data_IF_808002872988
#
_entry.id   IF_808002872988
#
_cell.length_a   1.000
_cell.length_b   1.000
_cell.length_c   1.000
_cell.angle_alpha   90.00
_cell.angle_beta   90.00
_cell.angle_gamma   90.00
#
_symmetry.space_group_name_H-M   'P 1'
#
loop_
_entity.id
_entity.type
_entity.pdbx_description
1 polymer ?
#
# COMPACT_ATOMS: atom_id res chain seq x y z
N UNK A 1 8.36 -16.15 3.12
CA UNK A 1 8.31 -14.18 2.40
C UNK A 1 9.38 -13.91 1.36
N UNK A 2 9.91 -14.80 0.40
CA UNK A 2 10.70 -14.62 -0.12
C UNK A 2 10.26 -15.25 -2.04
N UNK A 3 9.09 -15.53 -2.53
CA UNK A 3 8.28 -15.92 -3.74
C UNK A 3 8.50 -14.89 -4.72
N UNK A 4 8.95 -13.34 -4.49
CA UNK A 4 9.57 -12.62 -5.78
C UNK A 4 11.01 -12.59 -5.87
N UNK A 5 11.22 -13.48 -4.98
CA UNK A 5 13.19 -13.75 -5.50
C UNK A 5 12.92 -15.28 -5.84
N UNK A 6 14.40 -15.52 -6.58
CA UNK A 6 14.71 -17.18 -6.66
C UNK A 6 14.72 -17.19 -8.48
N UNK A 7 14.35 -18.71 -8.65
CA UNK A 7 14.49 -19.38 -10.21
C UNK A 7 13.12 -18.47 -10.61
N UNK A 8 13.85 -18.13 -12.17
CA UNK A 8 13.18 -17.20 -13.23
C UNK A 8 12.43 -15.50 -12.92
N UNK A 9 12.92 -15.13 -12.25
CA UNK A 9 12.75 -14.00 -11.69
C UNK A 9 13.60 -12.99 -12.81
N UNK A 10 12.49 -12.38 -13.80
CA UNK A 10 13.41 -11.02 -14.44
C UNK A 10 13.51 -9.63 -13.90
N UNK A 11 14.91 -9.41 -13.78
CA UNK A 11 15.82 -8.27 -13.09
C UNK A 11 15.34 -6.87 -14.61
N UNK A 12 14.50 -6.19 -13.73
CA UNK A 12 14.20 -4.87 -14.56
C UNK A 12 14.41 -3.89 -14.06
N UNK A 13 15.78 -2.89 -14.38
CA UNK A 13 16.13 -1.72 -14.09
C UNK A 13 15.85 -0.47 -14.97
N UNK A 14 14.68 0.47 -14.77
CA UNK A 14 14.76 1.59 -14.95
C UNK A 14 15.58 2.44 -15.10
N UNK A 15 15.50 2.88 -16.14
CA UNK A 15 16.59 4.17 -16.40
C UNK A 15 16.03 5.03 -17.43
N UNK A 16 14.76 5.67 -17.54
CA UNK A 16 14.01 6.61 -18.22
C UNK A 16 12.58 6.93 -17.42
N UNK A 17 12.57 8.05 -16.80
CA UNK A 17 11.63 8.54 -15.70
C UNK A 17 10.06 8.83 -16.62
N UNK A 18 10.22 8.54 -18.07
CA UNK A 18 8.83 9.37 -18.68
C UNK A 18 7.96 8.19 -18.47
N UNK A 19 7.04 8.31 -19.14
CA UNK A 19 5.38 7.54 -18.85
C UNK A 19 4.57 7.75 -19.95
N UNK A 20 4.56 6.42 -20.98
CA UNK A 20 3.58 6.85 -21.28
C UNK A 20 2.52 5.27 -21.74
N UNK A 21 1.39 5.48 -21.11
CA UNK A 21 0.45 4.84 -20.64
C UNK A 21 -0.45 3.80 -22.21
N UNK A 22 -0.10 4.22 -23.44
CA UNK A 22 -0.68 3.43 -24.56
C UNK A 22 0.63 2.65 -25.36
N UNK A 23 1.66 3.33 -25.21
CA UNK A 23 2.90 2.49 -25.53
C UNK A 23 4.07 2.76 -24.85
N UNK A 24 4.00 2.53 -23.80
CA UNK A 24 5.20 2.28 -22.66
C UNK A 24 6.63 1.51 -23.60
N UNK A 25 7.43 2.60 -23.13
CA UNK A 25 9.03 2.23 -23.75
C UNK A 25 9.67 1.32 -23.06
N UNK A 26 10.91 0.80 -23.38
CA UNK A 26 11.27 -0.29 -22.67
C UNK A 26 12.86 0.87 -21.67
N UNK A 27 12.89 0.94 -20.81
CA UNK A 27 13.80 1.25 -19.81
C UNK A 27 12.31 2.11 -19.05
N UNK A 28 11.06 2.44 -19.68
CA UNK A 28 10.50 2.99 -18.02
C UNK A 28 9.22 2.39 -17.12
N UNK A 29 8.98 2.62 -16.39
CA UNK A 29 8.61 2.14 -15.03
C UNK A 29 7.10 0.84 -15.47
N UNK A 30 6.18 1.83 -16.30
CA UNK A 30 5.21 1.06 -17.07
C UNK A 30 5.53 -0.37 -17.67
N UNK A 31 6.28 0.20 -18.37
CA UNK A 31 6.64 -0.95 -19.41
C UNK A 31 7.48 -2.38 -18.62
N UNK A 32 7.62 -1.93 -17.49
CA UNK A 32 8.60 -2.96 -16.61
C UNK A 32 7.47 -3.55 -16.21
N UNK A 33 6.00 -2.98 -15.59
CA UNK A 33 5.39 -3.44 -15.20
C UNK A 33 3.89 -3.94 -15.33
N UNK A 34 3.82 -3.66 -16.58
CA UNK A 34 2.85 -3.89 -17.51
C UNK A 34 3.20 -4.62 -19.12
N UNK A 35 4.42 -4.93 -19.36
CA UNK A 35 4.57 -5.41 -20.73
C UNK A 35 5.26 -6.93 -20.08
N UNK A 36 5.90 -6.85 -18.69
CA UNK A 36 7.20 -8.11 -18.64
C UNK A 36 6.15 -9.13 -18.12
N UNK A 37 6.25 -10.31 -18.57
CA UNK A 37 5.61 -11.17 -18.66
C UNK A 37 6.30 -12.38 -16.88
N UNK A 38 5.69 -12.64 -15.93
CA UNK A 38 6.16 -13.65 -15.08
C UNK A 38 6.36 -12.99 -13.52
N UNK A 39 7.73 -13.45 -12.79
CA UNK A 39 8.04 -12.97 -11.98
C UNK A 39 9.46 -11.82 -12.18
N UNK A 40 8.82 -10.73 -11.73
CA UNK A 40 9.67 -9.63 -12.05
C UNK A 40 10.13 -8.92 -10.78
N UNK A 41 11.44 -8.12 -11.17
CA UNK A 41 12.30 -7.84 -10.03
C UNK A 41 12.74 -5.89 -11.08
N UNK A 42 12.13 -5.09 -10.35
CA UNK A 42 12.05 -3.43 -10.63
C UNK A 42 12.79 -2.50 -9.39
N UNK A 43 13.56 -2.36 -10.18
CA UNK A 43 14.75 -1.56 -9.46
C UNK A 43 14.64 -0.20 -10.18
N UNK A 44 15.92 0.63 -9.94
CA UNK A 44 16.13 2.09 -10.54
C UNK A 44 17.41 2.23 -10.61
N UNK A 45 18.15 3.33 -12.07
CA UNK A 45 19.32 3.33 -11.95
C UNK A 45 19.85 4.39 -11.26
N UNK A 46 19.31 5.35 -11.08
CA UNK A 46 19.74 6.15 -10.32
C UNK A 46 18.06 7.08 -9.42
N UNK A 47 18.29 8.15 -8.98
CA UNK A 47 17.43 8.72 -8.18
C UNK A 47 16.40 9.81 -9.48
N UNK A 48 14.91 9.54 -9.20
CA UNK A 48 14.27 9.70 -10.53
C UNK A 48 12.58 9.78 -9.95
N UNK A 49 12.14 11.35 -10.25
CA UNK A 49 10.74 11.45 -9.78
C UNK A 49 10.00 10.87 -11.48
N UNK A 50 8.93 10.04 -11.32
CA UNK A 50 8.54 9.58 -12.24
C UNK A 50 7.12 9.94 -12.67
N UNK A 51 6.57 11.33 -12.88
CA UNK A 51 5.44 11.19 -13.57
C UNK A 51 4.73 10.76 -14.20
N UNK A 52 3.49 9.84 -13.49
CA UNK A 52 2.68 8.77 -14.66
C UNK A 52 1.64 9.46 -15.15
N UNK A 53 1.75 9.20 -16.37
CA UNK A 53 -0.04 9.65 -16.77
C UNK A 53 -0.77 9.00 -16.24
N UNK A 54 -0.98 7.86 -16.07
CA UNK A 54 -1.99 6.82 -15.81
C UNK A 54 -1.54 6.01 -14.49
N UNK A 55 -1.99 5.12 -13.42
CA UNK A 55 -1.73 4.35 -12.29
C UNK A 55 -1.18 3.25 -13.04
N UNK A 56 -0.32 3.20 -12.01
CA UNK A 56 0.66 1.41 -12.33
C UNK A 56 -0.53 0.40 -12.20
N UNK A 57 -0.45 -0.23 -13.34
CA UNK A 57 -1.72 -1.29 -12.65
C UNK A 57 -0.28 -2.69 -12.65
N UNK A 58 -0.12 -3.33 -11.13
CA UNK A 58 0.78 -4.01 -11.19
C UNK A 58 0.55 -5.47 -11.55
N UNK A 59 0.87 -6.24 -12.09
CA UNK A 59 0.36 -7.76 -11.94
C UNK A 59 1.07 -8.42 -10.90
N UNK A 60 0.65 -9.77 -11.00
CA UNK A 60 0.99 -10.71 -9.58
C UNK A 60 2.54 -11.00 -9.92
N UNK A 61 3.35 -11.11 -8.57
CA UNK A 61 4.79 -11.75 -8.68
C UNK A 61 5.64 -10.09 -8.82
N UNK A 62 5.33 -9.27 -9.28
CA UNK A 62 5.67 -8.05 -9.47
C UNK A 62 6.43 -7.55 -7.85
N UNK A 63 7.71 -7.01 -7.95
CA UNK A 63 8.17 -6.72 -6.97
C UNK A 63 9.15 -4.85 -7.64
N UNK A 64 8.40 -4.05 -6.50
CA UNK A 64 9.40 -2.80 -7.20
C UNK A 64 9.76 -1.85 -5.79
N UNK A 65 10.89 -2.05 -5.98
CA UNK A 65 12.15 -1.73 -5.19
C UNK A 65 12.88 -0.57 -5.22
N UNK A 66 13.15 0.53 -4.35
CA UNK A 66 13.38 1.92 -4.84
C UNK A 66 14.64 2.10 -3.94
N UNK A 67 15.26 0.92 -4.02
CA UNK A 67 16.75 1.26 -2.50
C UNK A 67 17.94 1.60 -3.54
N UNK A 68 18.69 2.50 -2.52
CA UNK A 68 19.54 3.30 -3.10
C UNK A 68 18.58 4.84 -3.79
N UNK A 69 17.56 4.70 -4.35
CA UNK A 69 17.20 5.64 -5.35
C UNK A 69 16.17 6.30 -4.07
N UNK A 70 16.03 7.86 -4.53
CA UNK A 70 14.66 8.55 -4.93
C UNK A 70 13.56 8.50 -5.74
N UNK A 71 12.50 7.45 -5.77
CA UNK A 71 11.84 7.07 -6.98
C UNK A 71 10.43 7.71 -6.21
N UNK A 72 9.86 8.70 -7.01
CA UNK A 72 8.45 9.28 -6.84
C UNK A 72 7.70 9.23 -7.90
N UNK A 73 6.36 8.78 -7.67
CA UNK A 73 5.43 8.61 -8.57
C UNK A 73 4.04 9.75 -8.17
N UNK A 74 3.82 10.49 -8.77
CA UNK A 74 2.42 11.37 -9.02
C UNK A 74 1.71 10.53 -9.97
N UNK A 75 0.07 11.22 -9.69
CA UNK A 75 -1.00 10.45 -10.12
C UNK A 75 -1.43 10.95 -11.27
N UNK A 76 -2.30 10.13 -11.80
CA UNK A 76 -4.38 10.12 -12.28
C UNK A 76 -3.96 8.70 -13.71
N UNK A 77 -5.33 8.43 -13.84
CA UNK A 77 -5.87 6.61 -14.78
C UNK A 77 -7.00 6.90 -15.58
N UNK A 78 -6.01 5.76 -16.24
CA UNK A 78 -7.10 4.61 -17.19
C UNK A 78 -7.19 3.30 -17.57
N UNK A 79 -7.38 2.52 -17.38
CA UNK A 79 -7.23 0.55 -17.54
C UNK A 79 -7.30 -0.29 -19.06
N UNK A 80 -6.77 -1.65 -18.92
CA UNK A 80 -6.00 -2.33 -20.11
C UNK A 80 -6.77 -3.19 -21.07
N UNK A 81 -5.97 -2.96 -22.48
CA UNK A 81 -6.45 -4.05 -23.78
C UNK A 81 -7.19 -3.37 -24.76
N UNK A 82 -7.09 -2.51 -24.98
CA UNK A 82 -7.74 -1.59 -26.06
C UNK A 82 -9.15 -2.40 -26.48
N UNK A 83 -9.69 -2.89 -25.33
CA UNK A 83 -11.16 -3.65 -24.93
C UNK A 83 -12.04 -3.08 -23.79
N UNK A 84 -13.18 -1.88 -24.20
CA UNK A 84 -13.50 -1.35 -22.88
C UNK A 84 -13.68 -2.31 -21.61
N UNK A 85 -13.32 -2.18 -20.80
CA UNK A 85 -13.94 -3.03 -19.52
C UNK A 85 -14.51 -1.66 -18.55
N UNK A 86 -15.23 -0.92 -18.39
CA UNK A 86 -16.30 0.24 -17.70
C UNK A 86 -16.23 -0.72 -16.07
N UNK A 87 -14.69 0.00 -15.75
CA UNK A 87 -14.74 -0.12 -14.02
C UNK A 87 -15.08 1.51 -13.72
N UNK A 88 -16.31 1.44 -13.25
CA UNK A 88 -16.48 2.91 -13.13
C UNK A 88 -15.61 3.54 -12.50
N UNK A 89 -15.60 5.40 -12.46
CA UNK A 89 -14.94 6.46 -12.48
C UNK A 89 -13.50 6.09 -11.97
N UNK A 90 -12.42 6.00 -12.36
CA UNK A 90 -11.18 5.19 -12.25
C UNK A 90 -10.76 6.95 -11.43
N UNK A 91 -10.59 6.66 -10.11
CA UNK A 91 -9.99 7.34 -9.09
C UNK A 91 -8.36 7.51 -9.35
N UNK A 92 -8.01 8.36 -9.12
CA UNK A 92 -6.50 8.98 -9.14
C UNK A 92 -5.46 8.56 -8.31
N UNK A 93 -5.72 7.37 -8.32
CA UNK A 93 -4.66 6.89 -7.36
C UNK A 93 -3.33 6.23 -8.16
N UNK A 94 -2.05 6.44 -6.84
CA UNK A 94 -0.89 5.98 -7.30
C UNK A 94 -0.65 5.23 -7.95
N UNK A 95 -0.87 3.99 -7.20
CA UNK A 95 -1.00 2.36 -7.69
C UNK A 95 -1.50 1.37 -7.27
N UNK A 96 -2.27 0.80 -7.98
CA UNK A 96 -3.50 0.04 -7.71
C UNK A 96 -3.12 -1.84 -8.43
N UNK A 97 -3.62 -2.59 -7.59
CA UNK A 97 -3.66 -3.47 -7.64
C UNK A 97 -4.83 -4.53 -7.53
N UNK A 98 -5.20 -5.27 -8.35
CA UNK A 98 -6.56 -5.56 -9.09
C UNK A 98 -6.30 -6.81 -9.47
N UNK A 99 -7.15 -7.73 -8.86
CA UNK A 99 -7.19 -9.62 -8.64
C UNK A 99 -5.58 -10.15 -8.67
N UNK A 100 -4.66 -9.26 -8.12
CA UNK A 100 -3.25 -9.50 -8.26
C UNK A 100 -2.75 -10.32 -6.78
N UNK A 101 -1.92 -11.12 -6.88
CA UNK A 101 -1.11 -11.78 -5.96
C UNK A 101 0.56 -11.79 -5.82
N UNK A 102 0.90 -12.03 -4.55
CA UNK A 102 2.92 -11.67 -4.40
C UNK A 102 2.74 -10.72 -5.04
N UNK A 103 2.44 -9.35 -4.02
CA UNK A 103 3.10 -8.30 -4.28
C UNK A 103 4.07 -7.69 -3.42
N UNK A 104 5.27 -6.82 -3.66
CA UNK A 104 6.31 -6.42 -2.81
C UNK A 104 6.37 -4.99 -3.64
N UNK A 105 6.18 -4.12 -2.62
CA UNK A 105 6.15 -2.30 -2.81
C UNK A 105 7.07 -1.92 -1.58
N UNK A 106 8.52 -1.70 -1.87
CA UNK A 106 9.37 -1.46 -1.02
C UNK A 106 10.49 0.05 -1.42
N UNK A 107 10.73 0.84 -0.46
CA UNK A 107 11.63 1.83 -0.38
C UNK A 107 10.94 3.05 -1.75
N UNK A 108 9.48 3.36 -1.69
CA UNK A 108 9.33 4.05 -2.15
C UNK A 108 8.59 5.07 -1.61
N UNK A 109 8.66 6.53 -2.27
CA UNK A 109 7.99 8.03 -1.65
C UNK A 109 6.93 7.80 -2.31
N UNK A 110 5.65 8.17 -1.61
CA UNK A 110 4.48 7.70 -2.16
C UNK A 110 3.45 9.12 -1.79
N UNK A 111 2.95 10.50 -2.91
CA UNK A 111 2.22 11.66 -2.17
C UNK A 111 2.03 12.55 -3.25
N UNK A 112 0.69 13.14 -2.65
CA UNK A 112 -0.15 14.25 -3.67
C UNK A 112 -0.71 13.67 -5.03
N UNK A 113 -1.30 12.15 -4.60
CA UNK A 113 -2.29 12.07 -5.84
C UNK A 113 -3.35 12.67 -5.87
N UNK A 114 -4.05 12.96 -6.72
CA UNK A 114 -5.52 13.06 -6.75
C UNK A 114 -6.65 12.19 -6.29
N UNK A 115 -6.22 10.95 -5.85
CA UNK A 115 -7.31 10.18 -4.95
C UNK A 115 -6.65 9.46 -4.15
N UNK A 116 -6.06 8.35 -3.96
CA UNK A 116 -5.76 7.10 -2.79
C UNK A 116 -3.87 7.63 -3.60
N UNK A 117 -3.55 6.59 -2.14
CA UNK A 117 -1.86 6.47 -3.18
C UNK A 117 -1.68 4.96 -3.27
N UNK A 118 -2.26 3.98 -2.04
CA UNK A 118 -2.55 2.58 -2.94
C UNK A 118 -3.63 1.59 -2.74
N UNK A 119 -3.78 1.70 -3.70
CA UNK A 119 -5.48 0.34 -4.03
C UNK A 119 -4.55 -1.18 -3.80
N UNK A 120 -5.64 -1.81 -2.62
CA UNK A 120 -5.38 -3.52 -3.20
C UNK A 120 -6.72 -3.84 -3.14
N UNK A 121 -7.40 -4.39 -4.26
CA UNK A 121 -8.72 -4.52 -4.17
C UNK A 121 -9.08 -5.89 -5.31
N UNK A 122 -10.32 -5.82 -4.73
CA UNK A 122 -10.86 -7.29 -6.25
C UNK A 122 -10.01 -8.50 -5.97
N UNK A 123 -9.90 -8.95 -4.42
CA UNK A 123 -9.32 -10.55 -4.47
C UNK A 123 -7.61 -10.43 -4.77
N UNK A 124 -7.38 -9.26 -4.15
CA UNK A 124 -5.85 -9.33 -4.61
C UNK A 124 -4.94 -9.59 -3.28
N UNK A 125 -3.66 -10.52 -2.87
CA UNK A 125 -3.54 -10.91 -1.83
C UNK A 125 -1.97 -11.23 -1.64
N UNK A 126 -1.28 -11.80 -0.49
CA UNK A 126 -0.23 -11.90 -0.20
C UNK A 126 0.78 -10.54 -0.92
N UNK A 127 0.18 -9.91 -0.81
CA UNK A 127 0.95 -8.31 -0.70
C UNK A 127 1.86 -7.61 0.84
N UNK A 128 2.77 -7.42 0.28
CA UNK A 128 3.85 -6.92 1.26
C UNK A 128 4.30 -5.32 0.83
N UNK A 129 3.97 -4.60 1.60
CA UNK A 129 4.56 -3.07 1.21
C UNK A 129 5.30 -2.62 2.66
N UNK A 130 6.34 -2.00 2.40
CA UNK A 130 7.45 -2.34 3.47
C UNK A 130 8.78 -0.96 2.88
N UNK A 131 9.28 -0.29 3.89
CA UNK A 131 10.25 0.87 3.95
C UNK A 131 9.88 1.86 3.07
N UNK A 132 8.36 2.52 2.54
CA UNK A 132 7.74 3.38 1.93
C UNK A 132 7.61 4.58 2.58
N UNK A 133 7.60 5.49 1.91
CA UNK A 133 7.15 7.02 2.57
C UNK A 133 6.07 7.59 2.34
N UNK A 134 4.95 7.69 3.07
CA UNK A 134 3.55 8.31 2.46
C UNK A 134 3.20 9.35 3.04
N UNK A 135 3.12 10.57 2.53
CA UNK A 135 3.12 11.86 2.76
C UNK A 135 2.43 12.96 2.14
N UNK A 136 1.74 13.96 2.40
CA UNK A 136 1.09 14.75 1.70
C UNK A 136 -0.17 14.15 1.24
N UNK A 137 -1.52 13.15 1.88
CA UNK A 137 -2.23 12.80 1.32
C UNK A 137 -3.51 12.73 2.16
N UNK A 138 -4.33 12.42 1.84
CA UNK A 138 -5.88 12.35 2.46
C UNK A 138 -6.27 10.82 2.72
N UNK A 139 -6.03 10.44 1.53
CA UNK A 139 -6.19 8.62 1.51
C UNK A 139 -5.08 8.24 0.89
N UNK A 140 -4.65 7.85 2.35
CA UNK A 140 -2.85 6.78 2.27
C UNK A 140 -3.25 5.28 1.46
N UNK A 141 -4.20 4.24 1.96
CA UNK A 141 -3.88 3.15 1.42
C UNK A 141 -5.12 2.71 1.79
N UNK A 142 -6.00 2.15 0.48
CA UNK A 142 -7.28 1.06 0.35
C UNK A 142 -7.39 -0.48 0.55
N UNK A 143 -7.30 -0.96 1.13
CA UNK A 143 -7.43 -2.54 1.58
C UNK A 143 -8.82 -2.66 1.46
N UNK A 144 -9.75 -3.48 0.00
CA UNK A 144 -10.87 -3.61 -0.12
C UNK A 144 -11.64 -2.73 -0.79
N UNK A 145 -12.44 -2.53 -1.45
CA UNK A 145 -13.15 -1.22 -1.88
C UNK A 145 -14.49 -1.47 -2.24
N UNK A 146 -15.33 -2.78 -2.13
CA UNK A 146 -16.71 -2.91 -2.31
C UNK A 146 -17.03 -4.05 -1.00
N UNK A 147 -17.93 -3.94 -0.40
CA UNK A 147 -18.62 -4.34 0.57
C UNK A 147 -19.35 -5.65 0.45
N UNK A 148 -19.38 -6.17 -1.23
CA UNK A 148 -19.99 -7.37 -1.68
C UNK A 148 -19.20 -8.55 -2.15
N UNK A 149 -17.88 -7.67 -1.96
CA UNK A 149 -16.68 -8.43 -2.95
C UNK A 149 -16.39 -9.51 -1.96
N UNK A 150 -16.78 -10.77 -1.81
CA UNK A 150 -17.13 -12.01 -0.91
C UNK A 150 -15.15 -12.71 -1.65
N UNK A 151 -14.66 -12.61 -2.60
CA UNK A 151 -12.76 -12.56 -2.21
C UNK A 151 -12.19 -11.73 -2.05
N UNK A 152 -12.53 -10.27 -1.54
CA UNK A 152 -11.61 -9.79 -0.34
C UNK A 152 -11.46 -10.50 1.19
N UNK A 153 -12.14 -11.02 1.36
CA UNK A 153 -12.34 -11.70 2.78
C UNK A 153 -10.89 -12.53 2.99
N UNK A 154 -10.45 -13.17 1.75
CA UNK A 154 -9.38 -14.10 1.37
C UNK A 154 -8.27 -12.75 1.10
N UNK A 155 -7.98 -11.91 1.46
CA UNK A 155 -6.76 -10.96 1.22
C UNK A 155 -6.04 -10.70 2.06
N UNK A 156 -4.52 -11.25 2.38
CA UNK A 156 -3.67 -10.73 3.18
C UNK A 156 -2.92 -9.83 2.63
N UNK A 157 -1.99 -8.85 3.79
CA UNK A 157 -1.61 -7.67 3.57
C UNK A 157 -0.69 -7.88 4.93
N UNK A 158 0.69 -7.07 4.22
CA UNK A 158 1.24 -6.90 5.05
C UNK A 158 2.16 -6.04 5.07
N UNK A 159 2.15 -5.10 6.59
CA UNK A 159 2.50 -3.45 6.04
C UNK A 159 3.07 -3.11 7.24
N UNK A 160 4.31 -2.99 6.88
CA UNK A 160 5.95 -3.00 7.78
C UNK A 160 7.16 -2.15 7.42
N UNK A 161 7.58 -1.52 8.24
CA UNK A 161 8.89 -0.43 7.99
C UNK A 161 8.08 0.96 7.55
N UNK A 162 6.97 1.18 7.05
CA UNK A 162 6.47 2.42 6.02
C UNK A 162 6.37 3.95 7.65
N UNK A 163 6.59 5.09 6.92
CA UNK A 163 6.20 6.41 7.29
C UNK A 163 5.44 6.69 6.54
N UNK A 164 4.28 7.20 7.56
CA UNK A 164 3.06 8.04 7.54
C UNK A 164 3.00 9.26 7.62
N UNK A 165 3.22 10.19 7.13
CA UNK A 165 3.30 11.91 7.28
C UNK A 165 4.48 11.92 7.26
N UNK A 166 4.54 13.49 7.89
CA UNK A 166 5.83 14.41 6.92
C UNK A 166 7.11 14.50 7.42
N UNK A 167 7.60 13.57 8.83
CA UNK A 167 8.69 13.74 9.32
C UNK A 167 9.47 12.41 9.27
N UNK A 168 10.34 11.72 8.90
CA UNK A 168 10.64 10.44 8.73
C UNK A 168 11.66 10.00 9.85
N UNK A 169 11.68 10.69 10.97
CA UNK A 169 13.35 10.99 11.99
C UNK A 169 12.64 9.60 13.11
N UNK A 170 11.88 8.62 12.98
CA UNK A 170 12.15 7.21 13.81
C UNK A 170 11.75 6.00 13.37
N UNK A 171 12.24 5.28 13.69
CA UNK A 171 12.37 3.95 13.60
C UNK A 171 11.28 3.31 14.06
N UNK A 172 10.25 2.33 13.62
CA UNK A 172 9.32 1.44 13.77
C UNK A 172 9.00 0.91 12.89
N UNK A 173 8.09 -0.03 13.52
CA UNK A 173 7.23 -1.12 12.21
C UNK A 173 6.46 -0.35 11.79
N UNK A 174 6.02 0.32 12.08
CA UNK A 174 5.02 1.75 11.52
C UNK A 174 5.28 3.25 12.12
N UNK A 175 5.53 4.20 11.40
CA UNK A 175 5.48 5.02 11.41
C UNK A 175 4.52 6.19 11.55
N UNK A 176 3.52 6.35 12.31
CA UNK A 176 2.24 7.11 11.90
C UNK A 176 2.22 8.55 12.96
N UNK A 177 1.84 9.93 12.07
CA UNK A 177 2.36 11.41 12.70
C UNK A 177 0.97 11.92 11.94
N UNK A 178 0.48 12.94 12.46
CA UNK A 178 -0.62 13.74 12.04
C UNK A 178 -1.55 13.26 11.47
N UNK A 179 -2.18 12.24 11.48
CA UNK A 179 -3.62 11.86 10.94
C UNK A 179 -4.70 12.93 11.18
N UNK A 180 -5.26 12.97 9.89
CA UNK A 180 -6.72 13.87 10.23
C UNK A 180 -7.56 13.46 10.86
N UNK A 181 -7.97 12.34 10.69
CA UNK A 181 -9.14 11.19 11.75
C UNK A 181 -9.27 10.39 12.00
N UNK A 182 -7.93 9.61 11.40
CA UNK A 182 -7.60 8.29 12.10
C UNK A 182 -6.59 7.98 11.56
N UNK A 183 -5.37 6.93 11.92
CA UNK A 183 -4.16 6.57 11.10
C UNK A 183 -4.74 4.97 10.75
N UNK A 184 -5.56 4.08 11.69
CA UNK A 184 -6.45 2.74 11.24
C UNK A 184 -7.81 2.87 10.85
N UNK A 185 -8.26 2.15 9.94
CA UNK A 185 -9.71 2.10 9.91
C UNK A 185 -10.39 1.00 9.58
N UNK A 186 -11.48 0.28 9.38
CA UNK A 186 -12.19 -0.83 9.11
C UNK A 186 -13.72 -0.82 8.98
N UNK A 187 -14.45 -1.07 7.66
CA UNK A 187 -15.38 -0.75 7.71
C UNK A 187 -15.91 -2.95 7.26
N UNK A 188 -17.13 -3.66 7.29
CA UNK A 188 -17.02 -5.21 6.83
C UNK A 188 -16.15 -6.00 7.73
N UNK A 189 -15.67 -5.66 9.28
CA UNK A 189 -15.11 -6.46 9.55
C UNK A 189 -13.68 -7.38 9.60
N UNK A 190 -13.08 -6.45 9.72
CA UNK A 190 -11.64 -6.62 9.09
C UNK A 190 -11.10 -6.94 10.42
N UNK A 191 -9.74 -7.77 10.10
CA UNK A 191 -9.09 -8.24 10.99
C UNK A 191 -7.57 -7.74 10.73
N UNK A 192 -7.23 -6.94 11.96
CA UNK A 192 -6.02 -6.19 11.84
C UNK A 192 -5.54 -6.44 13.35
N UNK A 193 -4.19 -6.91 12.83
CA UNK A 193 -3.07 -6.30 13.69
C UNK A 193 -2.15 -5.61 14.12
N UNK A 194 -2.55 -4.59 14.73
CA UNK A 194 -1.10 -3.63 15.21
C UNK A 194 -0.39 -4.02 16.05
N UNK A 195 1.05 -4.09 15.59
CA UNK A 195 2.28 -4.41 16.43
C UNK A 195 3.73 -3.47 15.93
N UNK A 196 3.75 -3.24 17.17
CA UNK A 196 4.88 -2.38 17.66
C UNK A 196 5.03 -0.88 16.79
N UNK A 197 4.18 -0.78 16.11
CA UNK A 197 4.12 0.61 16.07
C UNK A 197 4.16 1.86 16.51
N UNK A 198 4.70 2.89 15.88
CA UNK A 198 5.01 4.59 16.70
C UNK A 198 3.64 5.11 16.04
N UNK A 199 3.11 5.89 17.01
CA UNK A 199 1.80 6.59 17.08
C UNK A 199 1.93 8.11 17.43
N UNK A 200 2.06 9.24 17.00
CA UNK A 200 1.68 10.75 17.25
C UNK A 200 0.45 11.29 16.74
N UNK A 201 -0.07 11.31 17.78
CA UNK A 201 -1.43 12.24 17.30
C UNK A 201 -0.74 13.51 16.90
N UNK A 202 -1.71 14.30 15.93
CA UNK A 202 -1.88 15.56 15.79
C UNK A 202 -1.45 16.53 17.13
N UNK A 203 -1.07 17.51 16.89
CA UNK A 203 -0.71 18.55 18.09
C UNK A 203 -2.01 19.52 18.11
N UNK A 204 -2.87 19.79 17.04
CA UNK A 204 -4.15 20.63 17.56
C UNK A 204 -5.07 19.44 18.36
N UNK A 205 -5.88 20.02 18.51
CA UNK A 205 -7.46 19.36 19.40
C UNK A 205 -7.79 18.21 18.51
N UNK A 206 -7.20 17.94 17.08
CA UNK A 206 -8.01 16.79 16.29
C UNK A 206 -7.66 15.80 16.99
N UNK A 207 -8.25 14.46 16.47
CA UNK A 207 -8.84 13.36 16.82
C UNK A 207 -7.11 12.72 17.73
N UNK A 208 -7.37 12.27 18.66
CA UNK A 208 -6.07 11.26 18.92
C UNK A 208 -6.40 9.54 18.69
N UNK A 209 -7.72 9.45 18.78
CA UNK A 209 -7.66 8.06 18.22
C UNK A 209 -7.27 6.80 17.23
N UNK A 210 -6.18 6.43 17.20
CA UNK A 210 -5.89 6.30 16.20
C UNK A 210 -7.10 5.00 15.40
N UNK A 211 -7.81 4.71 15.80
CA UNK A 211 -8.72 3.52 14.89
C UNK A 211 -10.11 4.02 15.25
N UNK A 212 -10.83 3.86 13.40
CA UNK A 212 -12.43 4.08 13.15
C UNK A 212 -12.48 3.10 12.81
N UNK A 213 -14.03 2.87 13.18
CA UNK A 213 -15.08 1.53 12.73
C UNK A 213 -15.96 1.57 12.43
N UNK A 214 -16.25 1.28 10.97
CA UNK A 214 -18.11 1.46 10.64
C UNK A 214 -18.65 -0.21 10.79
N UNK A 215 -19.92 -0.20 11.31
CA UNK A 215 -20.59 -1.27 11.43
C UNK A 215 -21.21 -1.74 12.55
N UNK A 216 -22.01 -2.82 13.00
CA UNK A 216 -21.70 -3.41 14.26
C UNK A 216 -20.84 -3.72 15.22
N UNK A 217 -21.13 -3.50 16.18
CA UNK A 217 -20.18 -3.42 17.63
C UNK A 217 -20.39 -4.64 17.98
N UNK A 218 -18.53 -5.27 17.59
CA UNK A 218 -18.48 -6.91 18.54
C UNK A 218 -18.29 -7.97 17.06
N UNK A 219 -18.29 -7.86 15.95
CA UNK A 219 -17.53 -8.53 14.70
C UNK A 219 -16.23 -8.23 14.97
N UNK A 220 -15.80 -6.93 14.71
CA UNK A 220 -14.90 -6.28 14.47
C UNK A 220 -13.08 -7.12 15.69
N UNK A 221 -12.30 -7.59 14.89
CA UNK A 221 -10.85 -7.83 15.12
C UNK A 221 -9.65 -6.96 14.76
N UNK A 222 -10.00 -5.92 15.99
CA UNK A 222 -8.58 -5.47 16.09
C UNK A 222 -7.73 -5.32 17.07
N UNK A 223 -6.29 -5.28 16.96
CA UNK A 223 -5.47 -5.70 18.45
C UNK A 223 -4.79 -4.67 18.28
N UNK A 224 -3.90 -4.45 19.20
CA UNK A 224 -2.32 -3.54 19.62
C UNK A 224 -1.81 -4.51 20.25
N UNK A 225 -0.58 -4.77 20.40
CA UNK A 225 0.55 -5.31 21.00
C UNK A 225 1.75 -4.80 20.59
N UNK A 226 2.52 -3.91 21.72
CA UNK A 226 3.61 -3.50 22.13
C UNK A 226 3.60 -2.09 20.94
N UNK A 227 2.31 -1.24 20.65
CA UNK A 227 2.75 -0.14 20.27
C UNK A 227 2.66 1.05 20.89
N UNK A 228 3.42 1.98 20.73
CA UNK A 228 3.73 2.71 21.51
C UNK A 228 2.97 4.44 21.30
N UNK A 229 2.08 5.15 21.61
CA UNK A 229 1.57 6.32 21.51
C UNK A 229 2.09 7.32 22.49
N UNK A 230 2.22 8.30 21.66
CA UNK A 230 2.77 10.34 22.63
C UNK A 230 1.65 10.59 21.60
N UNK A 231 1.73 12.01 21.98
CA UNK A 231 0.86 13.20 22.14
C UNK A 231 -0.54 13.14 22.70
N UNK A 232 -0.98 12.10 23.47
CA UNK A 232 -2.66 11.63 23.75
C UNK A 232 -3.25 10.80 22.60
N UNK A 233 -2.16 9.91 21.53
CA UNK A 233 -2.54 9.30 20.65
C UNK A 233 -3.38 8.05 22.04
N UNK A 234 -4.67 7.22 21.44
CA UNK A 234 -4.75 5.64 21.68
C UNK A 234 -5.27 5.09 20.97
N UNK A 235 -5.30 4.00 21.47
CA UNK A 235 -6.38 2.87 20.59
C UNK A 235 -7.37 2.08 21.15
N UNK A 236 -8.33 2.14 21.01
CA UNK A 236 -9.49 2.04 21.79
C UNK A 236 -9.75 0.48 21.65
N UNK A 237 -10.41 -0.20 22.85
CA UNK A 237 -10.82 -1.16 22.88
C UNK A 237 -10.90 -2.64 21.94
N UNK A 238 -9.79 -3.92 22.71
CA UNK A 238 -9.74 -4.62 21.83
C UNK A 238 -10.78 -5.74 21.47
N UNK A 239 -11.33 -5.91 20.16
CA UNK A 239 -12.37 -6.63 20.55
C UNK A 239 -12.35 -8.01 19.93
N UNK A 240 -11.92 -9.09 20.97
CA UNK A 240 -12.05 -10.18 20.69
C UNK A 240 -11.02 -10.69 21.60
N UNK A 241 -11.22 -12.51 22.30
CA UNK A 241 -10.34 -13.19 23.07
C UNK A 241 -9.62 -14.07 22.38
N UNK A 242 -8.09 -13.70 21.39
CA UNK A 242 -7.12 -14.14 20.91
C UNK A 242 -6.60 -13.23 19.66
N UNK A 243 -5.58 -13.20 19.76
CA UNK A 243 -4.80 -12.02 18.75
C UNK A 243 -4.79 -12.55 17.45
N UNK A 244 -4.87 -11.25 16.59
CA UNK A 244 -4.70 -11.58 15.38
C UNK A 244 -3.52 -12.80 15.36
N UNK A 245 -3.61 -13.66 14.24
CA UNK A 245 -2.93 -14.96 13.97
C UNK A 245 -2.03 -14.50 12.95
N UNK A 246 -1.43 -14.12 12.99
CA UNK A 246 -0.50 -14.15 11.78
C UNK A 246 -0.32 -15.08 10.86
N UNK A 247 -0.61 -15.59 9.85
CA UNK A 247 -0.41 -16.57 9.25
C UNK A 247 0.88 -16.12 8.03
N UNK A 248 1.97 -16.34 8.88
CA UNK A 248 3.75 -16.39 8.38
C UNK A 248 3.61 -17.84 8.30
N UNK A 249 3.90 -18.36 7.29
CA UNK A 249 4.57 -19.95 7.23
C UNK A 249 5.68 -20.05 8.00
N UNK A 250 6.04 -20.63 8.70
CA UNK A 250 7.77 -20.94 9.15
C UNK A 250 8.43 -21.18 7.41
N UNK A 251 9.31 -20.30 7.51
CA UNK A 251 10.29 -20.90 6.65
C UNK A 251 11.01 -22.22 6.38
#
# INVERSE_FOLDING_TARGET
>A
MINNIGKDVVKYKVTDPSDDPLSPKSGTLRYGTTMIKGKIWITFKNNMTITLQRPLLLSSFTAIDGRGVDAQPPSIVMGPNAKVILLGRMGGDAIRLVTARKVWIDHNTLYECQNGLLDVTRGSTNVTVSNNWFRNQDKVMLLGHDNGHLRDKNMMVTVIFNHFGPNCNKKANNFYQGWEQYAISGSMSPSIKSEANFFVAPNDVGNKEVTWRKGEKGLWKFYSVGDVFKNGASFNKQTGVGGAKPNYSQE
#
